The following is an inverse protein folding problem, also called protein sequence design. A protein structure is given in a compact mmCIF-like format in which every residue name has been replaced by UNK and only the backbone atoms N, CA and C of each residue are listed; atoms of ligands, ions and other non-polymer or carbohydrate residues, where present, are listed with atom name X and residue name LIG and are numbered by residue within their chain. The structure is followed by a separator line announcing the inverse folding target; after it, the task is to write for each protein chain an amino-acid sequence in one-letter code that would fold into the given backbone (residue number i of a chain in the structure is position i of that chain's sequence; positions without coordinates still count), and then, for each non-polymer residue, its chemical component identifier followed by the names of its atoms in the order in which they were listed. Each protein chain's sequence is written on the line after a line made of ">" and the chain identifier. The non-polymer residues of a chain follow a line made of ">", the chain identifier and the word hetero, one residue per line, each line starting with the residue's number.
data_IF_461403072858
#
_entry.id   IF_461403072858
#
_cell.length_a   1.000
_cell.length_b   1.000
_cell.length_c   1.000
_cell.angle_alpha   90.00
_cell.angle_beta   90.00
_cell.angle_gamma   90.00
#
_symmetry.space_group_name_H-M   'P 1'
#
loop_
_entity.id
_entity.type
_entity.pdbx_description
1 polymer ?
#
# COMPACT_ATOMS: atom_id res chain seq x y z
N UNK A 1 -4.90 -19.19 1.31
CA UNK A 1 -6.33 -18.69 2.06
C UNK A 1 -6.75 -17.84 1.01
N UNK A 2 -6.52 -16.46 0.27
CA UNK A 2 -7.30 -15.48 -0.22
C UNK A 2 -7.98 -15.79 -1.49
N UNK A 3 -7.44 -17.56 -1.66
CA UNK A 3 -7.92 -17.41 -3.71
C UNK A 3 -9.70 -18.27 -3.67
N UNK A 4 -9.82 -19.25 -2.64
CA UNK A 4 -11.36 -19.31 -2.22
C UNK A 4 -12.10 -18.73 -2.76
N UNK A 5 -12.39 -17.39 -1.81
CA UNK A 5 -13.28 -16.36 -1.89
C UNK A 5 -13.04 -15.70 -3.19
N UNK A 6 -12.74 -15.61 -3.85
CA UNK A 6 -12.79 -15.16 -4.72
C UNK A 6 -13.69 -15.91 -6.34
N UNK A 7 -13.51 -17.38 -6.24
CA UNK A 7 -14.03 -18.28 -6.94
C UNK A 7 -15.91 -18.50 -6.48
N UNK A 8 -16.04 -18.15 -5.13
CA UNK A 8 -17.62 -18.75 -4.65
C UNK A 8 -18.31 -17.70 -5.34
N UNK A 9 -18.68 -16.24 -5.46
CA UNK A 9 -18.64 -15.04 -5.50
C UNK A 9 -19.05 -14.56 -7.08
N UNK A 10 -18.05 -14.55 -7.85
CA UNK A 10 -17.49 -14.03 -8.77
C UNK A 10 -18.44 -15.38 -9.89
N UNK A 11 -19.50 -15.81 -10.29
CA UNK A 11 -20.07 -16.81 -11.43
C UNK A 11 -19.57 -16.12 -12.87
N UNK A 12 -18.85 -15.61 -12.76
CA UNK A 12 -18.75 -15.22 -14.14
C UNK A 12 -17.55 -15.29 -15.55
N UNK A 13 -17.20 -16.33 -14.61
CA UNK A 13 -16.03 -16.89 -15.64
C UNK A 13 -14.44 -15.86 -15.75
N UNK A 14 -14.90 -14.70 -14.98
CA UNK A 14 -13.29 -13.97 -15.17
C UNK A 14 -12.52 -14.31 -14.25
N UNK A 15 -11.18 -14.73 -14.85
CA UNK A 15 -10.08 -14.88 -14.41
C UNK A 15 -9.11 -14.48 -13.71
N UNK A 16 -9.68 -12.90 -13.54
CA UNK A 16 -9.19 -11.67 -12.92
C UNK A 16 -10.03 -10.92 -12.43
N UNK A 17 -9.12 -10.19 -11.50
CA UNK A 17 -9.95 -9.37 -10.05
C UNK A 17 -10.89 -8.09 -10.91
N UNK A 18 -9.87 -7.67 -11.37
CA UNK A 18 -9.72 -6.29 -12.30
C UNK A 18 -9.95 -6.86 -13.92
N UNK A 19 -10.94 -6.51 -14.59
CA UNK A 19 -11.05 -6.97 -16.28
C UNK A 19 -11.78 -5.62 -16.80
N UNK A 20 -11.81 -5.26 -17.75
CA UNK A 20 -12.16 -4.63 -18.68
C UNK A 20 -14.06 -5.47 -18.93
N UNK A 21 -15.14 -5.06 -18.70
CA UNK A 21 -16.16 -5.71 -19.29
C UNK A 21 -16.64 -6.06 -20.31
N UNK A 22 -16.34 -5.36 -21.40
CA UNK A 22 -16.52 -5.48 -22.73
C UNK A 22 -15.95 -6.47 -22.76
N UNK A 23 -14.48 -6.93 -22.83
CA UNK A 23 -13.45 -8.06 -23.25
C UNK A 23 -13.20 -8.85 -22.33
N UNK A 24 -13.35 -8.87 -21.00
CA UNK A 24 -12.99 -9.96 -19.89
C UNK A 24 -11.37 -10.25 -20.09
N UNK A 25 -10.79 -8.87 -20.56
CA UNK A 25 -9.15 -9.02 -20.43
C UNK A 25 -9.13 -8.10 -18.81
N UNK A 26 -7.53 -8.36 -18.26
CA UNK A 26 -7.29 -8.32 -17.26
C UNK A 26 -7.10 -6.12 -17.55
N UNK A 27 -7.43 -5.13 -16.37
CA UNK A 27 -6.98 -4.42 -16.73
C UNK A 27 -5.74 -3.85 -16.62
N UNK A 28 -4.89 -2.99 -17.94
CA UNK A 28 -3.91 -2.45 -17.40
C UNK A 28 -3.31 -1.90 -16.86
N UNK A 29 -2.23 -1.81 -16.66
CA UNK A 29 -1.48 -0.82 -15.12
C UNK A 29 -2.14 0.66 -15.75
N UNK A 30 -1.64 0.99 -16.82
CA UNK A 30 -2.10 2.54 -17.53
C UNK A 30 -3.48 2.52 -17.64
N UNK A 31 -4.41 1.35 -17.88
CA UNK A 31 -5.79 1.41 -17.59
C UNK A 31 -6.21 2.11 -16.16
N UNK A 32 -5.23 1.58 -14.71
CA UNK A 32 -5.43 2.05 -13.76
C UNK A 32 -5.10 2.75 -13.10
N UNK A 33 -4.41 4.03 -13.90
CA UNK A 33 -3.46 5.20 -13.80
C UNK A 33 -4.46 6.06 -14.43
N UNK A 34 -5.26 5.47 -15.19
CA UNK A 34 -5.96 6.77 -16.13
C UNK A 34 -7.49 6.50 -15.10
N UNK A 35 -7.75 5.63 -14.94
CA UNK A 35 -9.03 5.83 -13.98
C UNK A 35 -8.75 6.54 -12.79
N UNK A 36 -7.47 6.36 -11.94
CA UNK A 36 -7.49 6.61 -10.81
C UNK A 36 -7.13 8.57 -10.82
N UNK A 37 -6.21 8.62 -12.27
CA UNK A 37 -6.40 10.12 -12.32
C UNK A 37 -7.50 11.08 -12.63
N UNK A 38 -8.07 10.25 -13.68
CA UNK A 38 -9.58 11.15 -13.80
C UNK A 38 -10.25 11.34 -12.40
N UNK A 39 -10.76 10.17 -11.62
CA UNK A 39 -11.50 10.20 -10.67
C UNK A 39 -11.13 11.09 -9.30
N UNK A 40 -9.41 11.59 -9.54
CA UNK A 40 -8.71 12.30 -8.58
C UNK A 40 -9.31 13.76 -9.20
N UNK A 41 -8.83 13.81 -10.56
CA UNK A 41 -9.67 15.20 -11.11
C UNK A 41 -10.93 15.64 -10.88
N UNK A 42 -12.04 14.70 -11.03
CA UNK A 42 -13.71 14.91 -10.72
C UNK A 42 -13.94 14.90 -9.27
N UNK A 43 -13.17 14.44 -8.56
CA UNK A 43 -13.30 14.61 -6.82
C UNK A 43 -12.48 15.42 -6.26
N UNK A 44 -11.28 15.89 -6.46
CA UNK A 44 -10.52 16.67 -5.82
C UNK A 44 -9.52 17.29 -6.45
N UNK A 45 -9.90 18.33 -8.22
CA UNK A 45 -9.44 19.27 -8.90
C UNK A 45 -8.08 18.82 -8.88
N UNK A 46 -7.35 17.73 -8.45
CA UNK A 46 -5.98 17.44 -8.36
C UNK A 46 -5.87 16.17 -9.51
N UNK A 47 -4.52 15.90 -9.83
CA UNK A 47 -4.27 14.58 -10.66
C UNK A 47 -3.17 13.55 -9.63
N UNK A 48 -4.22 12.58 -9.12
CA UNK A 48 -4.29 11.83 -8.14
C UNK A 48 -2.96 10.19 -8.94
N UNK A 49 -2.19 9.55 -8.74
CA UNK A 49 -1.34 8.20 -8.97
C UNK A 49 -1.64 7.28 -7.95
N UNK A 50 -1.57 6.02 -8.24
CA UNK A 50 -1.43 4.93 -8.00
C UNK A 50 -0.09 4.89 -6.58
N UNK A 51 0.93 5.51 -6.83
CA UNK A 51 1.87 5.30 -5.75
C UNK A 51 1.46 6.45 -5.07
N UNK A 52 0.73 7.34 -4.93
CA UNK A 52 0.32 8.46 -4.27
C UNK A 52 -0.98 7.96 -3.00
N UNK A 53 -1.61 7.23 -3.76
CA UNK A 53 -2.16 6.71 -3.07
C UNK A 53 -1.96 5.55 -1.77
N UNK A 54 -1.15 4.37 -2.56
CA UNK A 54 -0.13 3.80 -1.71
C UNK A 54 1.01 4.02 -0.58
N UNK A 55 1.39 5.59 -0.69
CA UNK A 55 2.27 6.53 0.08
C UNK A 55 1.18 6.88 1.04
N UNK A 56 0.27 7.94 0.53
CA UNK A 56 -0.82 8.00 1.85
C UNK A 56 -1.55 7.00 2.86
N UNK A 57 -1.49 5.76 2.20
CA UNK A 57 -2.47 4.72 3.18
C UNK A 57 -0.63 4.44 3.94
N UNK A 58 0.37 4.13 3.46
CA UNK A 58 1.56 3.74 3.91
C UNK A 58 1.81 5.12 5.17
N UNK A 59 2.22 6.15 5.15
CA UNK A 59 1.90 7.53 5.38
C UNK A 59 1.18 6.98 6.98
N UNK A 60 -0.44 6.95 6.44
CA UNK A 60 -1.68 6.86 7.62
C UNK A 60 -1.41 5.93 8.63
N UNK A 61 -0.83 4.48 7.80
CA UNK A 61 -0.90 3.72 8.77
C UNK A 61 0.28 3.88 9.69
N UNK A 62 1.63 4.14 9.64
CA UNK A 62 2.68 4.76 10.18
C UNK A 62 2.54 5.36 11.55
N UNK A 63 1.47 6.32 11.20
CA UNK A 63 0.87 6.88 12.28
C UNK A 63 0.82 6.30 13.91
N UNK A 64 -0.03 4.79 13.30
CA UNK A 64 -0.67 4.39 14.41
C UNK A 64 -0.36 3.14 14.72
N UNK A 65 0.83 2.39 14.18
CA UNK A 65 1.57 1.03 13.89
C UNK A 65 2.89 0.93 13.50
N UNK A 66 3.30 -0.05 14.68
CA UNK A 66 4.82 0.18 13.54
C UNK A 66 5.54 -0.84 12.34
N UNK A 67 6.46 0.02 11.61
CA UNK A 67 6.96 -0.22 10.76
C UNK A 67 7.05 -1.62 9.94
N UNK A 68 7.31 -2.59 10.71
CA UNK A 68 6.95 -4.00 10.55
C UNK A 68 5.72 -4.22 9.89
N UNK A 69 4.56 -4.00 10.93
CA UNK A 69 3.36 -4.36 10.76
C UNK A 69 2.71 -3.98 8.85
N UNK A 70 3.49 -2.10 8.85
CA UNK A 70 2.86 -1.80 7.38
C UNK A 70 3.87 -2.50 6.40
N UNK A 71 4.86 -2.55 6.89
CA UNK A 71 5.87 -3.35 5.65
C UNK A 71 4.87 -4.79 5.18
N UNK A 72 4.48 -5.82 6.00
CA UNK A 72 3.73 -6.85 5.95
C UNK A 72 2.50 -6.60 5.01
N UNK A 73 2.14 -5.55 5.79
CA UNK A 73 0.60 -5.21 4.70
C UNK A 73 0.78 -4.46 3.46
N UNK A 74 1.74 -3.75 3.46
CA UNK A 74 2.34 -3.34 1.74
C UNK A 74 2.96 -4.49 0.90
N UNK A 75 3.22 -5.71 1.29
CA UNK A 75 3.64 -6.84 0.69
C UNK A 75 5.33 -6.55 -0.04
N UNK A 76 5.85 -5.98 0.43
CA UNK A 76 7.09 -5.66 0.09
C UNK A 76 8.17 -7.33 0.14
N UNK A 77 8.24 -8.28 -0.32
CA UNK A 77 9.45 -8.90 -0.93
C UNK A 77 11.03 -8.97 -0.88
N UNK A 78 10.88 -7.38 -1.69
CA UNK A 78 12.40 -6.66 -1.55
C UNK A 78 12.75 -5.92 -1.22
N UNK A 79 13.57 -5.21 -0.03
CA UNK A 79 14.51 -5.24 0.79
C UNK A 79 14.53 -3.47 0.09
N UNK A 80 14.85 -3.27 -0.76
CA UNK A 80 15.24 -2.20 -1.29
C UNK A 80 15.14 -0.46 -1.39
N UNK A 81 13.95 -0.24 -0.89
CA UNK A 81 13.37 0.72 -0.79
C UNK A 81 12.58 1.29 0.59
N UNK A 82 13.04 0.04 1.41
CA UNK A 82 12.04 0.66 3.42
C UNK A 82 13.70 1.86 3.71
N UNK A 83 14.63 1.63 3.20
CA UNK A 83 15.23 2.44 4.15
C UNK A 83 15.40 4.34 4.04
N UNK A 84 14.16 4.60 2.95
CA UNK A 84 13.77 6.05 2.77
C UNK A 84 12.89 6.35 3.72
N UNK A 85 12.20 5.49 4.60
CA UNK A 85 11.17 5.27 5.39
C UNK A 85 11.91 5.97 7.28
N UNK A 86 13.26 5.35 7.30
CA UNK A 86 13.69 6.03 8.15
C UNK A 86 14.19 7.04 8.24
N UNK A 87 13.55 8.16 8.67
CA UNK A 87 14.11 9.18 9.40
C UNK A 87 14.50 8.75 10.70
N UNK A 88 14.92 8.24 11.58
CA UNK A 88 14.96 8.16 13.08
C UNK A 88 14.89 9.36 13.62
N UNK A 89 13.97 9.34 14.76
CA UNK A 89 13.86 10.72 15.02
C UNK A 89 14.52 10.67 16.63
N UNK A 90 15.17 11.93 16.64
CA UNK A 90 15.91 11.93 18.43
C UNK A 90 15.57 11.12 19.42
N UNK A 91 14.14 11.25 19.78
CA UNK A 91 13.64 10.12 20.87
C UNK A 91 13.45 8.98 20.65
N UNK A 92 13.87 8.04 19.70
CA UNK A 92 14.19 7.01 19.18
C UNK A 92 15.45 6.33 19.79
N UNK A 93 16.49 7.42 19.69
CA UNK A 93 17.54 7.36 19.87
C UNK A 93 17.98 7.43 21.73
N UNK A 94 17.35 8.43 22.45
CA UNK A 94 16.70 8.23 23.72
C UNK A 94 16.14 6.90 23.93
N UNK A 95 15.44 6.65 23.65
CA UNK A 95 14.58 5.87 24.09
C UNK A 95 15.37 4.62 24.25
N UNK A 96 16.44 4.12 23.25
CA UNK A 96 17.42 2.80 23.24
C UNK A 96 18.74 3.32 23.91
N UNK A 97 19.08 4.48 24.18
CA UNK A 97 20.18 4.70 25.45
C UNK A 97 19.57 4.53 26.72
N UNK A 98 18.40 4.97 26.74
CA UNK A 98 17.52 4.66 27.87
C UNK A 98 17.50 3.70 28.52
N UNK A 99 17.30 2.12 27.34
CA UNK A 99 16.89 1.06 27.94
C UNK A 99 18.32 -0.20 28.06
N UNK A 100 19.57 0.96 27.63
CA UNK A 100 20.89 0.16 28.24
C UNK A 100 21.14 0.60 29.90
N UNK A 101 20.82 1.77 30.06
CA UNK A 101 21.18 2.20 31.47
C UNK A 101 20.36 1.64 32.28
N UNK A 102 19.03 1.20 32.08
CA UNK A 102 18.47 0.50 33.48
C UNK A 102 18.80 -1.03 33.18
N UNK A 103 19.76 -1.40 32.73
CA UNK A 103 20.66 -3.15 32.87
C UNK A 103 21.98 -2.99 33.74
N UNK A 104 22.03 -1.92 34.58
CA UNK A 104 22.89 -1.86 35.76
C UNK A 104 22.09 -1.97 37.20
#
# INVERSE_FOLDING_TARGET
>A
MYRKWWYSDHNHGARYAFYATWCMRPLTVRQVQRIITFAGKLSMGRNIHPHLLRHTFATRLMRNTSMAVVQQLLGHTNLSSTQIYTHPNGEDRKKAIDSLDQKK
#
